data_IF_214238143355
#
_entry.id   IF_214238143355
#
_cell.length_a   1.000
_cell.length_b   1.000
_cell.length_c   1.000
_cell.angle_alpha   90.00
_cell.angle_beta   90.00
_cell.angle_gamma   90.00
#
_symmetry.space_group_name_H-M   'P 1'
#
loop_
_entity.id
_entity.type
_entity.pdbx_description
1 polymer ?
#
# COMPACT_ATOMS: atom_id res chain seq x y z
N UNK A 1 -14.84 25.58 -7.08
CA UNK A 1 -15.13 24.96 -6.26
C UNK A 1 -14.49 24.98 -5.09
N UNK A 2 -14.69 25.97 -4.19
CA UNK A 2 -13.85 26.13 -2.81
C UNK A 2 -14.50 24.74 -1.67
N UNK A 3 -12.77 24.53 -1.52
CA UNK A 3 -12.71 23.50 -0.79
C UNK A 3 -13.16 23.81 0.90
N UNK A 4 -14.11 22.84 1.70
CA UNK A 4 -14.84 23.10 2.35
C UNK A 4 -13.00 22.67 3.75
N UNK A 5 -12.49 23.89 4.02
CA UNK A 5 -11.22 24.21 5.25
C UNK A 5 -12.29 23.17 6.57
N UNK A 6 -11.33 22.88 6.73
CA UNK A 6 -12.04 22.29 8.58
C UNK A 6 -12.59 21.12 8.23
N UNK A 7 -12.97 20.52 7.37
CA UNK A 7 -13.52 19.06 7.62
C UNK A 7 -13.45 17.71 8.47
N UNK A 8 -11.92 17.62 8.62
CA UNK A 8 -11.13 16.62 9.25
C UNK A 8 -10.54 17.65 10.41
N UNK A 9 -10.81 18.49 10.89
CA UNK A 9 -11.08 18.98 12.73
C UNK A 9 -12.21 18.50 13.21
N UNK A 10 -13.33 18.23 12.76
CA UNK A 10 -14.19 17.32 13.06
C UNK A 10 -14.55 15.73 13.59
N UNK A 11 -15.12 15.85 14.60
CA UNK A 11 -14.73 14.12 14.83
C UNK A 11 -16.60 13.99 14.28
N UNK A 12 -16.36 12.66 12.72
CA UNK A 12 -17.60 12.63 12.11
C UNK A 12 -18.01 10.87 12.88
N UNK A 13 -17.18 10.15 13.83
CA UNK A 13 -17.11 8.83 14.27
C UNK A 13 -16.67 7.90 13.33
N UNK A 14 -16.63 6.51 14.13
CA UNK A 14 -15.88 5.74 13.09
C UNK A 14 -15.73 5.72 11.44
N UNK A 15 -17.41 5.43 11.52
CA UNK A 15 -18.06 5.38 9.96
C UNK A 15 -17.41 6.42 8.75
N UNK A 16 -17.78 7.42 9.39
CA UNK A 16 -17.42 8.95 8.93
C UNK A 16 -16.27 9.45 8.73
N UNK A 17 -15.48 9.40 10.00
CA UNK A 17 -13.86 9.38 9.09
C UNK A 17 -13.26 8.33 8.43
N UNK A 18 -14.15 7.44 8.38
CA UNK A 18 -13.79 6.48 7.44
C UNK A 18 -13.49 6.59 5.77
N UNK A 19 -15.42 7.57 5.48
CA UNK A 19 -15.24 7.92 4.48
C UNK A 19 -14.84 8.87 4.00
N UNK A 20 -14.37 9.61 5.01
CA UNK A 20 -13.37 10.86 4.68
C UNK A 20 -12.68 10.66 4.54
N UNK A 21 -11.81 9.64 4.74
CA UNK A 21 -10.43 9.04 4.15
C UNK A 21 -10.77 8.39 2.77
N UNK A 22 -11.67 7.82 2.54
CA UNK A 22 -11.69 7.23 1.16
C UNK A 22 -11.65 8.61 -0.05
N UNK A 23 -12.65 9.32 0.32
CA UNK A 23 -12.83 10.25 0.01
C UNK A 23 -11.80 11.09 -0.64
N UNK A 24 -10.62 10.56 0.47
CA UNK A 24 -9.21 11.89 -0.27
C UNK A 24 -8.78 10.84 -0.99
N UNK A 25 -8.89 9.71 -0.99
CA UNK A 25 -8.34 8.76 -1.79
C UNK A 25 -8.60 8.64 -3.06
N UNK A 26 -10.06 8.62 -3.18
CA UNK A 26 -10.53 8.96 -4.52
C UNK A 26 -10.06 10.28 -5.06
N UNK A 27 -10.00 11.34 -4.66
CA UNK A 27 -9.30 12.60 -4.91
C UNK A 27 -7.42 12.47 -5.93
N UNK A 28 -6.78 11.44 -5.16
CA UNK A 28 -5.36 11.20 -6.00
C UNK A 28 -5.53 10.59 -6.90
N UNK A 29 -6.83 9.31 -6.92
CA UNK A 29 -6.68 8.70 -7.76
C UNK A 29 -7.10 9.21 -9.54
N UNK A 30 -8.22 10.07 -9.08
CA UNK A 30 -8.43 11.06 -10.23
C UNK A 30 -7.38 11.72 -10.79
N UNK A 31 -6.48 12.31 -9.96
CA UNK A 31 -4.97 13.09 -10.30
C UNK A 31 -4.43 12.30 -10.90
N UNK A 32 -4.10 10.99 -10.11
CA UNK A 32 -3.05 10.62 -11.03
C UNK A 32 -3.61 9.92 -12.55
N UNK A 33 -5.31 9.32 -12.46
CA UNK A 33 -6.01 9.71 -13.92
C UNK A 33 -5.45 10.66 -15.41
N UNK A 34 -5.67 11.63 -14.67
CA UNK A 34 -5.54 12.81 -15.58
C UNK A 34 -4.22 12.93 -15.98
N UNK A 35 -3.18 13.06 -14.67
CA UNK A 35 -1.94 13.14 -15.55
C UNK A 35 -1.13 12.08 -15.66
N UNK A 36 -1.39 10.81 -15.91
CA UNK A 36 -1.17 9.50 -16.45
C UNK A 36 -1.61 9.51 -18.04
N UNK A 37 -2.52 10.05 -18.71
CA UNK A 37 -3.37 10.26 -20.06
C UNK A 37 -2.43 11.47 -20.25
N UNK A 38 -2.16 12.66 -19.74
CA UNK A 38 -1.52 13.20 -20.50
C UNK A 38 0.04 13.22 -20.76
N UNK A 39 0.38 11.80 -19.75
CA UNK A 39 2.30 11.21 -20.36
C UNK A 39 1.90 10.26 -20.37
N UNK A 40 1.09 9.58 -21.28
CA UNK A 40 0.66 8.13 -21.61
C UNK A 40 0.72 6.89 -20.78
N UNK A 41 0.78 7.35 -18.77
CA UNK A 41 0.99 6.21 -18.40
C UNK A 41 -0.85 5.64 -18.28
N UNK A 42 -0.51 4.67 -18.21
CA UNK A 42 -2.31 3.69 -17.69
C UNK A 42 -2.38 3.32 -16.19
N UNK A 43 -3.46 3.91 -15.89
CA UNK A 43 -3.83 4.29 -14.16
C UNK A 43 -4.50 2.89 -13.77
N UNK A 44 -4.28 2.11 -13.10
CA UNK A 44 -4.92 0.96 -12.96
C UNK A 44 -5.48 0.53 -11.55
N UNK A 45 -6.39 0.22 -11.24
CA UNK A 45 -7.18 0.37 -10.09
C UNK A 45 -7.58 -1.04 -9.33
N UNK A 46 -6.44 -2.06 -8.91
CA UNK A 46 -6.65 -3.39 -8.44
C UNK A 46 -7.18 -3.27 -7.02
N UNK A 47 -7.52 -4.17 -6.92
CA UNK A 47 -8.06 -5.10 -5.15
C UNK A 47 -7.14 -4.90 -4.12
N UNK A 48 -6.66 -4.04 -3.12
CA UNK A 48 -6.01 -3.89 -2.49
C UNK A 48 -6.19 -4.54 -1.12
N UNK A 49 -7.31 -5.60 -1.05
CA UNK A 49 -7.19 -6.30 0.13
C UNK A 49 -6.59 -7.47 0.38
N UNK A 50 -6.28 -7.21 1.95
CA UNK A 50 -4.95 -7.90 2.44
C UNK A 50 -3.72 -8.08 2.72
N UNK A 51 -3.22 -7.31 1.18
CA UNK A 51 -2.18 -6.84 0.52
C UNK A 51 -0.96 -6.24 1.80
N UNK A 52 -1.59 -5.63 2.73
CA UNK A 52 -0.71 -4.81 3.73
C UNK A 52 -0.90 -6.21 4.95
N UNK A 53 -0.83 -7.58 4.68
CA UNK A 53 -0.87 -8.50 6.23
C UNK A 53 -0.48 -9.82 5.31
N UNK A 54 -0.34 -9.69 3.78
CA UNK A 54 0.67 -11.04 3.65
C UNK A 54 1.92 -10.45 3.16
N UNK A 55 2.52 -11.51 3.41
CA UNK A 55 4.24 -10.90 3.55
C UNK A 55 4.81 -11.11 2.26
N UNK A 56 5.15 -10.01 1.34
CA UNK A 56 5.64 -9.86 -0.14
C UNK A 56 6.56 -10.81 -0.35
N UNK A 57 7.36 -11.58 0.29
CA UNK A 57 8.08 -12.54 0.00
C UNK A 57 7.86 -13.91 0.02
N UNK A 58 7.39 -14.55 1.15
CA UNK A 58 7.12 -15.74 1.32
C UNK A 58 5.60 -16.03 1.29
N UNK A 59 4.26 -14.79 0.86
CA UNK A 59 2.77 -15.42 1.23
C UNK A 59 2.21 -15.64 2.13
N UNK A 60 3.11 -15.65 3.59
CA UNK A 60 2.63 -15.51 4.90
C UNK A 60 1.58 -14.42 5.48
N UNK A 61 0.15 -14.94 5.63
CA UNK A 61 -0.75 -13.25 6.07
C UNK A 61 -0.71 -13.55 7.57
N UNK A 62 -0.75 -14.45 7.98
CA UNK A 62 -0.06 -14.49 9.94
C UNK A 62 -0.31 -13.17 10.36
N UNK A 63 -1.93 -12.73 11.03
CA UNK A 63 -2.39 -11.69 11.50
C UNK A 63 -1.24 -10.99 12.60
N UNK A 64 -0.71 -11.70 12.80
CA UNK A 64 0.66 -11.25 13.77
C UNK A 64 1.67 -10.48 13.12
N UNK A 65 1.97 -10.75 12.04
CA UNK A 65 3.44 -10.36 11.44
C UNK A 65 3.08 -9.03 10.89
N UNK A 66 1.96 -8.50 10.94
CA UNK A 66 2.41 -6.39 11.12
C UNK A 66 1.45 -6.15 12.65
N UNK A 67 2.67 -6.25 13.17
CA UNK A 67 3.05 -5.74 14.54
C UNK A 67 2.84 -4.36 15.16
N UNK A 68 2.60 -3.12 14.38
CA UNK A 68 2.31 -1.77 14.67
C UNK A 68 2.49 -1.18 13.51
N UNK A 69 1.37 -0.06 13.31
CA UNK A 69 1.64 0.81 12.14
C UNK A 69 2.43 1.23 11.89
N UNK A 70 3.69 0.47 10.26
CA UNK A 70 4.75 0.98 10.16
C UNK A 70 5.39 -0.40 10.15
N UNK A 71 5.50 -1.33 11.32
CA UNK A 71 6.12 -2.48 11.00
C UNK A 71 5.60 -3.70 10.64
N UNK A 72 6.23 -4.16 10.21
CA UNK A 72 5.63 -5.82 9.38
C UNK A 72 7.16 -6.66 9.43
N UNK A 73 6.96 -8.05 10.40
CA UNK A 73 7.81 -8.96 10.79
C UNK A 73 7.21 -10.08 10.07
N UNK A 74 7.85 -11.17 9.59
CA UNK A 74 7.19 -11.99 8.52
C UNK A 74 7.98 -13.33 10.02
N UNK A 75 6.73 -13.66 10.45
CA UNK A 75 7.24 -14.89 11.41
C UNK A 75 8.15 -16.52 10.54
N UNK A 76 7.58 -16.52 9.51
CA UNK A 76 7.84 -17.58 8.22
C UNK A 76 9.22 -17.22 7.61
N UNK A 77 9.63 -16.10 7.35
CA UNK A 77 10.73 -16.29 6.74
C UNK A 77 11.77 -15.12 7.12
N UNK A 78 11.44 -14.51 8.51
CA UNK A 78 12.41 -13.23 8.91
C UNK A 78 12.55 -12.13 8.16
N UNK A 79 11.21 -11.36 7.44
CA UNK A 79 11.39 -10.59 6.17
C UNK A 79 11.07 -9.45 6.97
N UNK A 80 11.59 -8.01 7.82
CA UNK A 80 11.59 -6.92 8.35
C UNK A 80 11.23 -5.85 7.53
N UNK A 81 10.05 -5.62 7.33
CA UNK A 81 9.83 -3.96 6.44
C UNK A 81 8.87 -3.25 6.89
N UNK A 82 8.97 -1.53 6.23
CA UNK A 82 7.63 -0.87 6.95
C UNK A 82 6.32 -1.46 6.29
N UNK A 83 5.58 -1.46 7.03
CA UNK A 83 3.97 -2.04 6.90
C UNK A 83 3.38 -1.65 5.27
N UNK A 84 3.98 -0.45 5.15
CA UNK A 84 3.37 0.52 3.84
C UNK A 84 3.64 -0.01 2.38
N UNK A 85 5.26 -0.51 2.39
CA UNK A 85 6.92 -1.00 1.96
C UNK A 85 6.33 -2.67 1.60
N UNK A 86 5.63 -3.42 2.51
CA UNK A 86 5.42 -4.61 2.19
C UNK A 86 4.18 -4.51 1.30
N UNK A 87 3.14 -4.23 1.81
CA UNK A 87 1.95 -3.52 1.02
C UNK A 87 1.95 -3.17 -0.55
N UNK A 88 2.86 -2.25 -0.33
CA UNK A 88 3.16 -1.75 -2.09
C UNK A 88 3.90 -2.57 -2.62
N UNK A 89 4.77 -3.70 -2.58
CA UNK A 89 5.48 -4.69 -3.27
C UNK A 89 4.39 -5.63 -3.34
N UNK A 90 3.14 -5.88 -2.86
CA UNK A 90 2.49 -6.97 -2.94
C UNK A 90 1.33 -6.30 -4.20
N UNK A 91 1.19 -4.98 -4.07
CA UNK A 91 0.34 -4.38 -5.14
C UNK A 91 0.83 -4.63 -6.43
N UNK A 92 2.38 -4.24 -6.87
CA UNK A 92 2.86 -4.20 -7.79
C UNK A 92 3.08 -5.54 -8.51
N UNK A 93 3.36 -6.79 -7.37
CA UNK A 93 3.71 -8.05 -7.92
C UNK A 93 2.27 -8.51 -8.54
N UNK A 94 0.59 -7.92 -8.27
CA UNK A 94 -0.75 -8.21 -8.78
C UNK A 94 0.00 -7.41 -10.33
N UNK A 95 0.49 -6.65 -10.62
CA UNK A 95 0.35 -6.18 -11.91
C UNK A 95 1.67 -6.18 -12.84
N UNK A 96 2.80 -6.53 -12.21
CA UNK A 96 4.03 -6.76 -12.71
C UNK A 96 4.95 -7.69 -12.20
N UNK A 97 4.75 -9.24 -12.27
CA UNK A 97 5.73 -10.09 -12.17
C UNK A 97 6.96 -9.73 -12.00
N UNK A 98 7.81 -10.11 -11.33
CA UNK A 98 8.85 -10.15 -11.27
C UNK A 98 9.94 -10.55 -12.57
N UNK A 99 10.32 -9.66 -13.86
CA UNK A 99 11.40 -10.17 -14.27
C UNK A 99 12.12 -11.40 -13.97
N UNK A 100 12.45 -12.57 -14.18
CA UNK A 100 13.05 -13.66 -13.60
C UNK A 100 14.59 -13.15 -13.78
N UNK A 101 15.32 -13.02 -12.56
CA UNK A 101 16.97 -12.54 -11.92
C UNK A 101 17.18 -11.45 -11.27
N UNK A 102 16.60 -10.46 -11.89
CA UNK A 102 16.82 -9.45 -11.03
C UNK A 102 16.77 -8.77 -9.59
N UNK A 103 17.69 -8.14 -8.72
CA UNK A 103 17.73 -7.25 -7.67
C UNK A 103 17.16 -6.09 -8.11
N UNK A 104 15.68 -6.09 -7.45
CA UNK A 104 15.10 -4.50 -7.37
C UNK A 104 15.13 -3.96 -6.00
N UNK A 105 15.90 -4.42 -4.78
CA UNK A 105 15.83 -3.96 -3.58
C UNK A 105 16.00 -2.77 -3.55
N UNK A 106 15.08 -1.97 -3.32
CA UNK A 106 15.17 -0.38 -3.16
C UNK A 106 15.87 0.32 -1.70
N UNK A 107 16.25 -0.88 -0.97
CA UNK A 107 16.94 -0.95 0.65
C UNK A 107 15.73 -0.49 1.83
N UNK A 108 14.34 -0.55 1.34
CA UNK A 108 13.40 0.08 2.15
C UNK A 108 12.53 -1.74 3.33
N UNK A 109 13.10 -2.25 2.72
CA UNK A 109 12.81 -3.77 2.60
C UNK A 109 14.26 -4.59 3.00
N UNK A 110 14.68 -5.08 3.91
CA UNK A 110 15.53 -5.45 4.53
C UNK A 110 14.89 -7.01 4.84
N UNK A 111 15.58 -8.14 3.95
CA UNK A 111 15.34 -9.28 4.19
C UNK A 111 16.45 -9.66 5.19
N UNK A 112 16.41 -10.58 6.20
CA UNK A 112 17.79 -11.03 6.54
C UNK A 112 18.17 -11.87 5.55
N UNK A 113 19.57 -12.36 5.40
CA UNK A 113 19.97 -13.48 4.99
C UNK A 113 20.52 -14.44 5.94
N UNK A 114 20.17 -15.55 5.53
CA UNK A 114 20.57 -16.36 6.15
C UNK A 114 21.87 -16.68 5.77
#
# INVERSE_FOLDING_TARGET
MSWPEDVRESDWGKTGNKKLHSWAFDRIYQYLEYKGEIRGVEVLKENEWDTSKTCSHCGDDTKSNRVERGLYVCSSCELVANADCNGAENMRQKITPSPHGEDRSNGCVVVRET
#
